data_IF_837760763160
#
_entry.id   IF_837760763160
#
_cell.length_a   1.000
_cell.length_b   1.000
_cell.length_c   1.000
_cell.angle_alpha   90.00
_cell.angle_beta   90.00
_cell.angle_gamma   90.00
#
_symmetry.space_group_name_H-M   'P 1'
#
loop_
_entity.id
_entity.type
_entity.pdbx_description
1 polymer ?
#
# COMPACT_ATOMS: atom_id res chain seq x y z
N UNK A 1 -13.58 -4.75 -18.59
CA UNK A 1 -11.83 -4.99 -18.64
C UNK A 1 -12.14 -4.36 -17.07
N UNK A 2 -12.19 -3.26 -16.56
CA UNK A 2 -12.33 -2.49 -15.70
C UNK A 2 -12.31 -3.67 -14.09
N UNK A 3 -13.43 -4.62 -14.38
CA UNK A 3 -13.42 -5.01 -12.94
C UNK A 3 -11.98 -5.98 -12.59
N UNK A 4 -11.47 -6.25 -13.55
CA UNK A 4 -10.22 -7.32 -13.64
C UNK A 4 -9.14 -6.31 -13.28
N UNK A 5 -8.72 -5.11 -13.33
CA UNK A 5 -8.00 -4.03 -12.69
C UNK A 5 -8.44 -3.30 -11.34
N UNK A 6 -9.55 -3.20 -11.23
CA UNK A 6 -9.91 -2.09 -9.74
C UNK A 6 -10.95 -2.86 -9.02
N UNK A 7 -10.75 -3.14 -7.45
CA UNK A 7 -11.60 -3.49 -6.86
C UNK A 7 -12.18 -2.29 -5.53
N UNK A 8 -13.79 -2.19 -5.69
CA UNK A 8 -13.89 -1.14 -4.57
C UNK A 8 -14.61 -1.77 -3.44
N UNK A 9 -14.48 -1.65 -2.38
CA UNK A 9 -15.04 -2.06 -1.24
C UNK A 9 -15.81 -0.58 -0.57
N UNK A 10 -16.39 -1.29 0.74
CA UNK A 10 -17.39 -0.51 1.73
C UNK A 10 -17.17 -1.40 2.98
N UNK A 11 -16.98 -1.19 4.07
CA UNK A 11 -16.54 -1.76 5.08
C UNK A 11 -18.06 -1.80 5.72
N UNK A 12 -18.23 -3.40 5.99
CA UNK A 12 -19.15 -3.71 7.12
C UNK A 12 -19.05 -3.66 8.51
N UNK A 13 -20.24 -3.79 9.69
CA UNK A 13 -19.82 -3.90 11.45
C UNK A 13 -18.59 -4.87 11.21
N UNK A 14 -17.47 -4.39 12.54
CA UNK A 14 -16.25 -5.17 12.94
C UNK A 14 -15.52 -4.75 14.14
N UNK A 15 -14.72 -5.17 14.06
CA UNK A 15 -13.67 -4.59 15.00
C UNK A 15 -12.08 -3.67 14.77
N UNK A 16 -12.20 -2.63 15.31
CA UNK A 16 -10.66 -1.67 15.48
C UNK A 16 -10.14 -1.72 16.07
N UNK A 17 -9.48 -2.23 16.37
CA UNK A 17 -8.28 -1.83 17.58
C UNK A 17 -8.91 -2.70 18.76
N UNK A 18 -9.88 -3.50 18.39
CA UNK A 18 -10.45 -4.20 19.88
C UNK A 18 -11.94 -3.29 19.99
N UNK A 19 -12.07 -2.81 19.28
CA UNK A 19 -13.10 -1.81 19.61
C UNK A 19 -14.52 -2.17 18.65
N UNK A 20 -15.44 -2.33 18.97
CA UNK A 20 -16.60 -3.10 18.16
C UNK A 20 -17.23 -1.72 17.23
N UNK A 21 -17.02 -1.81 15.80
CA UNK A 21 -17.53 -0.56 15.17
C UNK A 21 -18.69 -0.42 14.22
N UNK A 22 -19.81 0.25 14.15
CA UNK A 22 -20.86 -0.58 12.89
C UNK A 22 -20.12 -0.19 11.15
N UNK A 23 -20.77 -0.74 10.21
CA UNK A 23 -20.27 -0.65 9.06
C UNK A 23 -20.90 0.93 8.61
N UNK A 24 -20.27 1.21 7.28
CA UNK A 24 -20.36 2.25 6.88
C UNK A 24 -21.73 2.45 6.64
N UNK A 25 -22.70 2.04 6.21
CA UNK A 25 -24.30 2.39 6.16
C UNK A 25 -25.17 2.51 7.31
N UNK A 26 -24.41 1.97 8.82
CA UNK A 26 -24.75 1.90 9.54
C UNK A 26 -24.26 3.51 10.69
N UNK A 27 -23.43 4.36 10.08
CA UNK A 27 -22.28 5.21 10.85
C UNK A 27 -23.61 6.79 10.34
N UNK A 28 -23.29 7.15 11.35
CA UNK A 28 -24.32 8.77 11.64
C UNK A 28 -23.80 9.48 10.64
N UNK A 29 -25.29 9.98 10.33
CA UNK A 29 -25.54 10.46 8.73
C UNK A 29 -25.04 9.90 7.47
N UNK A 30 -25.05 8.55 7.80
CA UNK A 30 -24.91 7.47 6.53
C UNK A 30 -26.10 7.62 5.64
N UNK A 31 -25.86 7.58 4.08
CA UNK A 31 -27.22 7.53 3.72
C UNK A 31 -27.37 5.66 3.78
N UNK A 32 -28.08 4.94 4.07
CA UNK A 32 -28.67 3.47 4.33
C UNK A 32 -28.54 2.92 2.63
N UNK A 33 -28.91 3.78 1.92
CA UNK A 33 -28.59 3.07 -0.27
C UNK A 33 -27.35 3.42 -0.40
N UNK A 34 -26.09 4.14 0.21
CA UNK A 34 -25.37 4.65 -0.37
C UNK A 34 -24.18 3.46 -0.94
N UNK A 35 -23.98 3.23 -2.21
CA UNK A 35 -22.97 2.47 -2.94
C UNK A 35 -20.94 3.28 -2.90
N UNK A 36 -21.16 4.13 -1.79
CA UNK A 36 -19.88 5.23 -1.90
C UNK A 36 -19.10 3.88 -1.77
N UNK A 37 -17.95 3.89 -2.01
CA UNK A 37 -17.09 2.84 -1.90
C UNK A 37 -15.91 3.49 -0.54
N UNK A 38 -15.67 2.75 0.65
CA UNK A 38 -14.50 3.06 1.72
C UNK A 38 -13.19 2.54 1.55
N UNK A 39 -13.17 1.73 0.05
CA UNK A 39 -12.07 1.28 -0.27
C UNK A 39 -11.89 0.80 -1.45
N UNK A 40 -10.86 0.95 -2.21
CA UNK A 40 -10.56 0.60 -3.34
C UNK A 40 -8.68 -0.05 -3.36
N UNK A 41 -8.86 -1.10 -4.45
CA UNK A 41 -7.67 -1.89 -4.65
C UNK A 41 -7.31 -1.76 -6.11
N UNK A 42 -6.53 -1.17 -6.92
CA UNK A 42 -6.21 -1.21 -8.35
C UNK A 42 -4.58 -1.69 -8.89
N UNK A 43 -4.72 -2.17 -9.57
CA UNK A 43 -3.73 -2.22 -10.82
C UNK A 43 -3.26 -0.99 -11.58
N UNK A 44 -2.61 -0.37 -11.69
CA UNK A 44 -2.08 0.89 -12.59
C UNK A 44 -0.78 0.06 -13.23
N UNK A 45 -0.57 0.95 -14.68
CA UNK A 45 0.44 0.54 -15.50
C UNK A 45 1.40 1.85 -16.07
N UNK A 46 2.03 2.57 -15.74
CA UNK A 46 2.75 3.64 -16.50
C UNK A 46 3.43 3.67 -17.45
N UNK A 47 3.19 3.86 -18.00
CA UNK A 47 3.59 3.98 -20.37
C UNK A 47 4.17 4.84 -20.71
N UNK A 48 5.61 4.64 -20.33
CA UNK A 48 6.86 5.41 -20.70
C UNK A 48 8.24 4.42 -20.30
N UNK A 49 9.39 4.65 -20.44
CA UNK A 49 10.25 4.19 -20.63
C UNK A 49 10.80 3.44 -19.10
N UNK A 50 11.04 4.49 -17.92
CA UNK A 50 11.28 4.57 -16.87
C UNK A 50 10.39 3.21 -16.20
N UNK A 51 9.05 3.11 -16.43
CA UNK A 51 7.65 2.25 -15.84
C UNK A 51 7.71 0.84 -16.50
N UNK A 52 8.24 1.10 -18.01
CA UNK A 52 7.46 0.13 -18.90
C UNK A 52 7.56 -1.55 -18.26
N UNK A 53 6.74 -2.52 -18.22
CA UNK A 53 6.48 -3.26 -17.64
C UNK A 53 6.49 -3.45 -16.09
N UNK A 54 6.11 -2.95 -15.27
CA UNK A 54 6.50 -2.73 -13.77
C UNK A 54 5.12 -2.52 -13.52
N UNK A 55 4.08 -3.10 -12.54
CA UNK A 55 2.67 -2.97 -12.44
C UNK A 55 3.00 -2.50 -11.24
N UNK A 56 1.95 -0.76 -11.00
CA UNK A 56 1.77 -0.33 -9.77
C UNK A 56 0.38 -1.22 -9.19
N UNK A 57 0.83 -1.64 -7.81
CA UNK A 57 -0.80 -2.15 -6.75
C UNK A 57 -0.68 -0.88 -6.13
N UNK A 58 -1.65 -0.42 -6.24
CA UNK A 58 -2.48 0.76 -5.13
C UNK A 58 -3.69 0.13 -3.90
N UNK A 59 -3.29 0.21 -2.55
CA UNK A 59 -4.56 0.22 -1.98
C UNK A 59 -4.80 0.81 -0.72
N UNK A 60 -5.77 0.95 -1.05
CA UNK A 60 -6.78 1.93 0.18
C UNK A 60 -7.50 1.68 0.60
N UNK A 61 -8.02 2.58 1.91
CA UNK A 61 -9.19 2.15 2.57
C UNK A 61 -9.50 2.72 4.21
N UNK A 62 -10.64 2.66 4.47
CA UNK A 62 -11.14 3.40 5.70
C UNK A 62 -11.46 1.70 6.98
N UNK A 63 -11.32 2.28 8.07
CA UNK A 63 -11.87 1.56 8.67
C UNK A 63 -10.80 -0.08 8.86
N UNK A 64 -9.37 0.01 8.08
CA UNK A 64 -8.43 -0.89 7.90
C UNK A 64 -8.24 -1.55 8.94
N UNK A 65 -7.35 -2.82 9.03
CA UNK A 65 -6.97 -3.67 10.56
C UNK A 65 -5.50 -2.57 10.77
N UNK A 66 -4.72 -1.63 10.25
CA UNK A 66 -3.95 -0.72 10.31
C UNK A 66 -3.81 0.55 9.77
N UNK A 67 -3.61 1.60 10.73
CA UNK A 67 -3.35 2.70 10.15
C UNK A 67 -1.91 3.33 9.67
N UNK A 68 -1.72 2.35 8.36
CA UNK A 68 -0.42 2.64 7.70
C UNK A 68 -0.43 3.71 6.36
N UNK A 69 0.59 3.92 6.38
CA UNK A 69 1.06 4.38 4.74
C UNK A 69 2.39 4.31 4.49
N UNK A 70 2.41 3.28 3.04
CA UNK A 70 3.81 2.79 3.29
C UNK A 70 3.84 2.23 1.19
N UNK A 71 4.94 2.92 0.79
CA UNK A 71 5.97 2.00 -0.26
C UNK A 71 6.45 0.82 -0.16
N UNK A 72 6.00 -0.23 -1.12
CA UNK A 72 6.61 -1.40 -1.05
C UNK A 72 7.38 -1.75 -2.69
N UNK A 73 8.53 -1.37 -2.77
CA UNK A 73 9.29 -2.39 -4.00
C UNK A 73 9.75 -3.72 -3.82
N UNK A 74 8.65 -4.35 -4.64
CA UNK A 74 9.37 -6.05 -5.01
C UNK A 74 10.67 -5.69 -6.05
N UNK A 75 11.65 -6.19 -5.57
CA UNK A 75 12.92 -6.28 -6.65
C UNK A 75 12.63 -7.75 -7.75
N UNK A 76 12.87 -7.52 -8.60
CA UNK A 76 13.01 -8.45 -9.63
C UNK A 76 13.61 -10.03 -9.14
N UNK A 77 13.15 -10.88 -9.40
CA UNK A 77 14.24 -12.35 -9.21
C UNK A 77 15.56 -12.23 -9.99
N UNK A 78 16.85 -12.64 -9.29
CA UNK A 78 17.77 -13.26 -10.33
C UNK A 78 17.73 -13.89 -11.46
N UNK A 79 17.79 -13.39 -12.90
CA UNK A 79 18.05 -14.34 -13.84
C UNK A 79 18.31 -15.98 -13.73
N UNK A 80 19.90 -15.61 -13.22
CA UNK A 80 20.41 -17.03 -12.66
C UNK A 80 20.64 -16.78 -11.15
N UNK A 81 20.51 -18.80 -10.81
CA UNK A 81 20.71 -18.70 -9.43
C UNK A 81 22.24 -19.77 -9.11
N UNK A 82 23.24 -19.10 -8.69
CA UNK A 82 24.41 -19.96 -7.87
C UNK A 82 24.03 -21.22 -7.23
N UNK A 83 22.40 -21.21 -7.05
CA UNK A 83 22.21 -22.09 -5.73
C UNK A 83 21.23 -23.27 -6.25
N UNK A 84 21.61 -24.51 -5.38
CA UNK A 84 21.00 -25.67 -6.18
C UNK A 84 19.29 -25.08 -5.51
N UNK A 85 18.30 -25.85 -6.59
CA UNK A 85 16.72 -25.54 -6.15
C UNK A 85 16.67 -25.65 -4.95
N UNK A 86 16.91 -26.96 -4.37
CA UNK A 86 16.64 -27.00 -2.76
C UNK A 86 17.10 -26.37 -1.92
N UNK A 87 17.75 -25.24 -2.25
CA UNK A 87 18.38 -24.16 -1.35
C UNK A 87 17.49 -23.23 -1.21
N UNK A 88 16.66 -23.18 -2.60
CA UNK A 88 16.20 -21.96 -2.51
C UNK A 88 14.85 -21.37 -1.84
N UNK A 89 14.99 -21.25 -0.73
CA UNK A 89 13.67 -20.37 -0.06
C UNK A 89 14.47 -18.97 -0.38
N UNK A 90 13.41 -18.59 -1.84
CA UNK A 90 13.45 -17.49 -2.54
C UNK A 90 12.10 -16.36 -2.09
N UNK A 91 12.45 -15.36 -1.55
CA UNK A 91 11.89 -14.32 -0.92
C UNK A 91 12.59 -13.50 -1.85
N UNK A 92 12.10 -12.31 -2.88
CA UNK A 92 12.55 -11.40 -3.70
C UNK A 92 13.20 -10.43 -2.56
N UNK A 93 14.24 -9.95 -2.97
CA UNK A 93 14.38 -8.40 -2.32
C UNK A 93 13.23 -7.63 -2.10
N UNK A 94 13.18 -6.77 -1.04
CA UNK A 94 11.87 -5.67 -0.71
C UNK A 94 12.62 -4.21 -0.01
N UNK A 95 12.35 -3.30 -1.03
CA UNK A 95 12.39 -2.17 -0.32
C UNK A 95 11.58 -1.39 0.39
N UNK A 96 10.97 -1.18 1.53
CA UNK A 96 9.95 -0.98 2.50
C UNK A 96 10.12 0.38 2.45
N UNK A 97 9.31 1.60 2.48
CA UNK A 97 9.58 2.69 2.60
C UNK A 97 8.16 3.33 3.52
N UNK A 98 8.40 3.46 4.66
CA UNK A 98 6.88 3.61 5.69
C UNK A 98 7.00 5.32 5.93
N UNK A 99 5.81 5.95 5.32
CA UNK A 99 5.55 7.26 5.48
C UNK A 99 4.72 7.55 6.72
N UNK A 100 3.84 6.34 7.50
CA UNK A 100 2.64 6.40 8.38
C UNK A 100 3.04 5.07 8.95
N UNK A 101 2.51 5.18 10.52
CA UNK A 101 3.69 5.92 11.09
C UNK A 101 4.70 5.52 11.45
N UNK A 102 5.37 6.16 12.61
CA UNK A 102 6.72 5.55 12.38
C UNK A 102 7.48 5.49 11.03
N UNK A 103 8.24 6.52 10.39
CA UNK A 103 9.05 6.96 9.77
C UNK A 103 10.56 6.04 9.50
N UNK A 104 10.44 5.55 8.35
CA UNK A 104 11.92 4.69 7.93
C UNK A 104 11.68 3.73 6.59
N UNK A 105 13.00 3.37 6.32
CA UNK A 105 12.97 2.59 5.24
C UNK A 105 13.82 0.96 6.09
N UNK A 106 13.55 -0.03 5.36
CA UNK A 106 13.40 -1.23 5.48
C UNK A 106 13.89 -1.77 4.19
N UNK A 107 15.23 -2.40 4.01
CA UNK A 107 15.61 -3.34 3.06
C UNK A 107 16.13 -4.82 3.57
N UNK A 108 14.89 -5.25 2.87
CA UNK A 108 14.64 -6.73 3.15
C UNK A 108 16.01 -7.79 2.45
N UNK A 109 16.91 -8.06 2.55
CA UNK A 109 17.72 -8.77 1.78
C UNK A 109 17.77 -10.17 2.12
N UNK A 110 18.18 -10.87 1.41
CA UNK A 110 18.58 -12.37 1.29
C UNK A 110 20.32 -12.45 1.94
N UNK A 111 20.53 -13.18 3.39
CA UNK A 111 21.75 -13.25 3.48
C UNK A 111 21.90 -14.77 3.30
N UNK A 112 23.44 -14.96 3.66
CA UNK A 112 23.92 -16.75 4.07
C UNK A 112 23.54 -16.95 5.50
N UNK A 113 22.99 -17.89 5.97
CA UNK A 113 23.11 -18.18 7.65
C UNK A 113 24.06 -18.01 7.41
N UNK A 114 24.64 -17.65 8.77
CA UNK A 114 25.71 -18.04 10.19
C UNK A 114 25.75 -19.28 10.47
N UNK A 115 26.80 -20.34 10.39
CA UNK A 115 26.93 -21.49 11.12
C UNK A 115 28.06 -22.09 10.13
N UNK A 116 28.64 -23.20 10.73
CA UNK A 116 29.63 -24.37 10.37
C UNK A 116 28.71 -25.32 9.84
N UNK A 117 27.50 -25.54 10.01
CA UNK A 117 27.01 -27.00 9.78
C UNK A 117 25.85 -26.50 8.76
N UNK A 118 25.38 -25.57 8.48
CA UNK A 118 24.08 -25.18 7.67
C UNK A 118 24.57 -25.02 6.19
N UNK A 119 25.31 -24.98 5.74
CA UNK A 119 25.52 -25.07 3.78
C UNK A 119 24.84 -23.97 3.98
N UNK A 120 24.74 -24.06 2.79
CA UNK A 120 24.88 -22.83 1.93
C UNK A 120 23.07 -22.08 2.00
N UNK A 121 22.56 -22.39 3.63
CA UNK A 121 20.75 -22.07 3.51
C UNK A 121 20.82 -20.21 3.57
N UNK A 122 19.97 -19.66 2.86
CA UNK A 122 19.78 -18.08 2.52
C UNK A 122 18.55 -17.99 3.62
N UNK A 123 18.89 -16.89 4.12
CA UNK A 123 17.89 -16.04 5.20
C UNK A 123 17.42 -14.89 4.91
N UNK A 124 16.08 -14.56 4.87
CA UNK A 124 16.29 -13.04 4.98
C UNK A 124 15.89 -12.23 6.15
N UNK A 125 16.83 -10.81 5.79
CA UNK A 125 17.40 -10.08 7.28
C UNK A 125 17.36 -8.67 6.88
N UNK A 126 16.43 -7.58 7.83
CA UNK A 126 16.11 -6.46 6.81
C UNK A 126 17.25 -5.49 7.77
N UNK A 127 17.35 -4.58 6.93
CA UNK A 127 18.60 -3.52 7.18
C UNK A 127 17.25 -2.76 7.06
N UNK A 128 17.88 -1.73 8.41
CA UNK A 128 16.73 -0.93 8.89
C UNK A 128 16.92 0.38 9.36
N UNK A 129 16.52 1.71 8.87
CA UNK A 129 16.82 2.91 8.83
C UNK A 129 15.26 3.53 9.76
N UNK A 130 15.03 3.70 11.40
CA UNK A 130 14.08 3.99 12.06
C UNK A 130 14.58 5.30 11.76
N UNK A 131 13.59 6.74 11.19
CA UNK A 131 14.03 7.88 11.92
C UNK A 131 13.79 8.62 13.04
N UNK A 132 12.62 7.69 13.70
CA UNK A 132 12.42 8.04 15.20
C UNK A 132 13.64 7.39 16.22
N UNK A 133 14.07 6.69 15.83
CA UNK A 133 15.71 6.01 16.33
C UNK A 133 16.56 7.04 16.46
N UNK A 134 16.79 7.10 15.30
CA UNK A 134 18.00 7.63 14.59
C UNK A 134 18.37 9.03 15.20
N UNK A 135 17.28 9.97 15.35
CA UNK A 135 17.19 11.23 15.48
C UNK A 135 16.37 11.49 16.63
N UNK A 136 16.35 10.76 17.85
CA UNK A 136 16.18 10.86 19.30
C UNK A 136 16.17 11.90 19.90
N UNK A 137 17.02 12.98 19.52
CA UNK A 137 17.57 14.68 19.73
C UNK A 137 16.39 15.80 19.32
N UNK A 138 15.79 15.35 18.44
CA UNK A 138 15.09 16.54 17.70
C UNK A 138 13.59 16.23 17.64
N UNK A 139 12.96 17.04 17.99
CA UNK A 139 11.55 16.95 17.56
C UNK A 139 11.46 16.88 16.43
N UNK A 140 10.39 16.06 15.97
CA UNK A 140 10.39 16.28 14.65
C UNK A 140 9.05 16.94 14.50
N UNK A 141 8.60 17.98 13.57
CA UNK A 141 7.48 18.83 13.56
C UNK A 141 6.53 18.11 13.02
N UNK A 142 5.31 18.54 13.27
CA UNK A 142 4.00 18.52 12.44
C UNK A 142 4.03 18.63 11.22
N UNK A 143 3.67 17.59 10.36
CA UNK A 143 3.26 17.93 9.28
C UNK A 143 2.44 19.33 8.34
N UNK A 144 1.86 19.90 9.32
CA UNK A 144 1.05 20.91 9.45
C UNK A 144 2.07 22.44 9.65
N UNK A 145 2.72 21.93 10.63
CA UNK A 145 3.93 23.16 11.42
C UNK A 145 5.09 23.41 9.84
N UNK A 146 5.24 22.54 9.29
CA UNK A 146 6.28 22.48 8.37
C UNK A 146 5.89 22.73 7.04
N UNK A 147 4.38 22.67 6.59
CA UNK A 147 3.61 23.16 5.17
C UNK A 147 3.53 24.66 5.44
N UNK A 148 3.22 24.96 7.09
CA UNK A 148 2.53 26.76 7.15
C UNK A 148 3.80 27.51 7.48
N UNK A 149 4.98 26.91 7.76
CA UNK A 149 6.63 27.69 7.58
C UNK A 149 7.01 27.55 6.03
N UNK A 150 6.57 26.63 5.14
CA UNK A 150 7.16 26.80 3.78
C UNK A 150 5.91 28.45 3.03
N UNK A 151 4.81 28.09 3.56
CA UNK A 151 3.81 29.00 3.12
C UNK A 151 4.52 30.73 3.39
N UNK A 152 4.78 30.87 4.38
CA UNK A 152 5.32 32.30 5.25
C UNK A 152 6.84 32.98 4.57
N UNK A 153 7.56 31.50 4.12
CA UNK A 153 8.95 31.67 2.99
C UNK A 153 8.64 31.64 1.39
N UNK A 154 7.26 31.72 1.01
CA UNK A 154 6.82 31.27 -0.44
C UNK A 154 7.28 30.38 -1.24
N UNK A 155 7.83 29.40 -0.45
CA UNK A 155 8.86 28.52 -1.12
C UNK A 155 7.55 27.22 -1.26
N UNK A 156 7.04 26.69 -2.47
CA UNK A 156 6.38 25.94 -3.05
C UNK A 156 6.67 24.41 -3.06
N UNK A 157 7.91 24.01 -2.68
CA UNK A 157 8.56 22.60 -2.66
C UNK A 157 7.94 21.34 -2.77
N UNK A 158 7.14 21.68 -1.22
CA UNK A 158 6.46 20.90 -0.61
C UNK A 158 4.45 20.89 -0.99
N UNK A 159 4.18 21.26 -2.28
CA UNK A 159 3.00 21.74 -2.56
C UNK A 159 2.63 20.81 -3.59
N UNK A 160 1.67 20.46 -3.43
CA UNK A 160 1.02 19.25 -4.90
C UNK A 160 0.84 20.70 -6.27
N UNK A 161 1.28 20.99 -7.02
CA UNK A 161 0.85 21.58 -8.28
C UNK A 161 -0.46 21.70 -8.90
N UNK A 162 -1.47 22.43 -9.22
CA UNK A 162 -2.55 22.66 -9.90
C UNK A 162 -2.49 21.70 -10.94
N UNK A 163 -2.32 21.77 -11.62
CA UNK A 163 -2.35 20.42 -12.94
C UNK A 163 -2.05 19.09 -12.55
N UNK A 164 -1.11 19.37 -11.55
CA UNK A 164 -0.94 17.58 -11.16
C UNK A 164 -2.44 17.02 -10.20
N UNK A 165 -3.05 17.56 -9.72
CA UNK A 165 -4.19 17.68 -8.83
C UNK A 165 -5.26 17.37 -10.05
N UNK A 166 -5.34 18.00 -10.78
CA UNK A 166 -6.01 18.14 -12.10
C UNK A 166 -5.73 16.93 -12.85
N UNK A 167 -5.21 15.86 -13.06
CA UNK A 167 -4.56 15.28 -13.63
C UNK A 167 -4.98 13.83 -13.00
N UNK A 168 -5.12 14.28 -11.57
CA UNK A 168 -4.81 12.54 -10.80
C UNK A 168 -6.57 12.81 -10.64
N UNK A 169 -7.42 14.20 -10.55
CA UNK A 169 -9.18 13.45 -10.69
C UNK A 169 -9.40 13.36 -11.61
N UNK A 170 -8.72 13.61 -13.09
CA UNK A 170 -9.36 13.06 -14.69
C UNK A 170 -9.10 11.79 -14.68
N UNK A 171 -8.06 11.44 -13.74
CA UNK A 171 -7.66 10.21 -13.60
C UNK A 171 -8.75 9.15 -12.70
N UNK A 172 -8.61 9.67 -11.26
CA UNK A 172 -9.80 9.06 -10.60
C UNK A 172 -11.07 9.28 -11.12
N UNK A 173 -11.65 10.20 -11.91
CA UNK A 173 -12.86 10.33 -12.50
C UNK A 173 -13.53 9.46 -13.31
N UNK A 174 -12.46 8.49 -14.69
CA UNK A 174 -12.75 7.55 -15.14
C UNK A 174 -12.52 6.55 -14.55
N UNK A 175 -12.37 6.08 -13.54
CA UNK A 175 -12.67 4.79 -12.49
C UNK A 175 -14.20 4.69 -12.18
N UNK A 176 -14.66 6.22 -11.12
CA UNK A 176 -15.80 6.72 -10.95
C UNK A 176 -16.85 6.11 -11.47
N UNK A 177 -16.94 6.49 -13.00
CA UNK A 177 -17.79 6.84 -13.78
C UNK A 177 -17.85 5.53 -14.53
N UNK A 178 -16.45 4.47 -14.72
CA UNK A 178 -16.74 3.59 -15.13
C UNK A 178 -17.55 2.47 -14.56
N UNK A 179 -17.19 2.65 -13.19
CA UNK A 179 -18.24 2.00 -11.59
C UNK A 179 -19.71 1.98 -12.34
N UNK A 180 -20.28 3.50 -11.94
CA UNK A 180 -21.33 4.10 -12.34
C UNK A 180 -22.19 3.53 -13.48
N UNK A 181 -21.41 3.45 -14.76
CA UNK A 181 -22.00 2.56 -16.20
C UNK A 181 -22.16 0.89 -16.11
N UNK A 182 -21.16 0.62 -15.60
CA UNK A 182 -21.34 -1.46 -15.22
C UNK A 182 -22.09 -1.61 -14.26
N UNK A 183 -22.49 -0.60 -12.99
CA UNK A 183 -23.30 -0.92 -11.91
C UNK A 183 -23.05 -1.43 -11.44
N UNK A 184 -21.44 -1.58 -10.87
CA UNK A 184 -20.60 -2.53 -10.38
C UNK A 184 -20.86 -1.76 -8.13
N UNK A 185 -20.81 -3.14 -7.75
CA UNK A 185 -21.64 -2.42 -6.17
C UNK A 185 -20.12 -2.73 -5.55
N UNK A 186 -19.97 -1.90 -4.35
CA UNK A 186 -18.60 -2.14 -3.89
C UNK A 186 -18.84 -3.67 -2.60
N UNK A 187 -17.77 -4.21 -3.00
CA UNK A 187 -17.69 -5.42 -2.34
C UNK A 187 -17.66 -5.42 -1.11
N UNK A 188 -18.47 -5.79 -0.07
CA UNK A 188 -18.56 -5.77 1.79
C UNK A 188 -17.29 -6.50 2.51
N UNK A 189 -16.32 -5.74 3.61
CA UNK A 189 -15.47 -6.12 3.99
C UNK A 189 -15.52 -5.55 5.55
N UNK A 190 -15.21 -6.67 6.54
CA UNK A 190 -15.10 -6.38 7.73
C UNK A 190 -14.37 -5.26 8.04
N UNK A 191 -14.93 -4.22 9.18
CA UNK A 191 -13.76 -3.31 9.90
C UNK A 191 -12.74 -3.75 10.50
N UNK A 192 -11.78 -3.38 10.63
CA UNK A 192 -10.28 -4.13 11.23
C UNK A 192 -9.79 -4.70 10.26
N UNK A 193 -10.35 -5.51 8.73
CA UNK A 193 -9.36 -6.20 8.09
C UNK A 193 -9.18 -5.78 7.14
N UNK A 194 -8.08 -6.02 6.10
CA UNK A 194 -7.19 -5.93 5.30
C UNK A 194 -8.15 -5.19 3.51
N UNK A 195 -9.05 -5.49 4.14
CA UNK A 195 -10.40 -5.19 2.63
C UNK A 195 -10.73 -6.32 2.11
N UNK A 196 -11.76 -6.29 0.86
CA UNK A 196 -12.47 -7.34 0.66
C UNK A 196 -11.61 -8.45 0.22
N UNK A 197 -11.86 -10.05 0.16
CA UNK A 197 -11.33 -11.07 -0.14
C UNK A 197 -10.37 -10.59 -1.83
N UNK A 198 -11.52 -10.02 -2.92
CA UNK A 198 -11.42 -9.56 -4.13
C UNK A 198 -10.03 -8.92 -4.36
N UNK A 199 -9.71 -8.01 -3.61
CA UNK A 199 -8.50 -7.19 -3.75
C UNK A 199 -7.00 -8.44 -3.24
N UNK A 200 -7.22 -9.30 -2.78
CA UNK A 200 -6.14 -10.44 -2.78
C UNK A 200 -5.92 -10.83 -4.12
N UNK A 201 -7.21 -11.52 -4.50
CA UNK A 201 -7.33 -11.97 -5.78
C UNK A 201 -6.96 -11.00 -6.54
N UNK A 202 -7.08 -9.47 -6.73
CA UNK A 202 -6.30 -9.08 -7.94
C UNK A 202 -4.86 -8.94 -8.10
N UNK A 203 -4.23 -8.95 -6.62
CA UNK A 203 -2.81 -9.28 -6.71
C UNK A 203 -2.22 -10.35 -7.05
N UNK A 204 -2.79 -11.42 -6.35
CA UNK A 204 -2.33 -12.66 -7.01
C UNK A 204 -2.31 -13.47 -8.07
N UNK A 205 -3.16 -12.93 -9.20
CA UNK A 205 -3.40 -13.17 -10.29
C UNK A 205 -1.80 -12.82 -11.24
N UNK A 206 -1.19 -12.32 -10.61
CA UNK A 206 0.08 -11.98 -11.31
C UNK A 206 1.31 -12.16 -10.17
N UNK A 207 0.81 -13.63 -9.90
CA UNK A 207 2.07 -14.07 -8.34
C UNK A 207 2.44 -13.38 -7.40
N UNK A 208 1.82 -12.51 -7.41
CA UNK A 208 2.18 -11.24 -6.27
C UNK A 208 1.13 -11.66 -5.00
N UNK A 209 1.63 -10.96 -3.56
CA UNK A 209 0.86 -10.81 -2.53
C UNK A 209 1.23 -8.88 -1.98
N UNK A 210 0.33 -8.94 -1.22
CA UNK A 210 0.23 -7.84 -0.43
C UNK A 210 0.77 -7.61 0.83
N UNK A 211 1.93 -6.48 0.95
CA UNK A 211 3.24 -6.63 2.36
C UNK A 211 2.38 -6.42 3.58
N UNK A 212 2.27 -7.35 4.39
CA UNK A 212 1.29 -7.04 5.90
C UNK A 212 0.18 -7.80 5.96
N UNK A 213 -0.30 -8.28 4.98
CA UNK A 213 -1.10 -9.00 5.47
C UNK A 213 -1.06 -10.50 5.67
N UNK A 214 0.09 -10.86 5.87
CA UNK A 214 0.29 -12.22 6.96
C UNK A 214 0.83 -12.06 8.02
#
# INVERSE_FOLDING_TARGET
RLSRQVVRGQYVGGAVGGKQVPGYLEEENSNAESSTETFVALRADICNWRWSGVPFYLRTGKRMAEKVSQIVIHFKEPPFYIFAPEQRSLISNRLIIRLQPDEGISLQVMTKEQGLDKGMHLRSGPLQLNFSETYKSSRIPDAYERLLLEVMQGNQNLFVRKDEIEYAWQWCDQLIDGWSRIGDSPKPYPAGSWGPVASIALITRDGRSWYGDL
#
